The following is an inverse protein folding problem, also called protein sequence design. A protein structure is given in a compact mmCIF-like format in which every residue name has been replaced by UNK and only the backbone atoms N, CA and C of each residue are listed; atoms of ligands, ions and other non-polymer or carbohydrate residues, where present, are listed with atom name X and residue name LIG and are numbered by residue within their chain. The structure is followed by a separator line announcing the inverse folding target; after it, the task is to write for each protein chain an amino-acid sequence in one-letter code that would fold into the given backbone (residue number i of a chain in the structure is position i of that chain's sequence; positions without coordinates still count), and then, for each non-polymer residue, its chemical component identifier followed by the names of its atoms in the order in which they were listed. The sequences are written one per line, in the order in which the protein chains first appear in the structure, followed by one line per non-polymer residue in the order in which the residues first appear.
data_IF_481895397246
#
_entry.id   IF_481895397246
#
_cell.length_a   1.000
_cell.length_b   1.000
_cell.length_c   1.000
_cell.angle_alpha   90.00
_cell.angle_beta   90.00
_cell.angle_gamma   90.00
#
_symmetry.space_group_name_H-M   'P 1'
#
loop_
_entity.id
_entity.type
_entity.pdbx_description
1 polymer ?
#
# COMPACT_ATOMS: atom_id res chain seq x y z
N UNK A 1 10.25 -5.32 10.67
CA UNK A 1 8.57 -4.76 11.23
C UNK A 1 8.12 -6.05 10.73
N UNK A 2 6.77 -6.18 11.79
CA UNK A 2 5.85 -7.36 10.97
C UNK A 2 5.06 -7.82 10.51
N UNK A 3 5.41 -8.28 9.27
CA UNK A 3 4.58 -7.90 7.92
C UNK A 3 3.29 -7.75 7.95
N UNK A 4 2.30 -8.47 9.13
CA UNK A 4 1.00 -8.31 9.65
C UNK A 4 0.74 -7.00 10.44
N UNK A 5 1.15 -6.40 10.70
CA UNK A 5 1.51 -5.20 11.10
C UNK A 5 1.50 -3.79 10.09
N UNK A 6 2.17 -4.41 9.08
CA UNK A 6 1.98 -3.49 8.01
C UNK A 6 1.12 -3.50 7.10
N UNK A 7 0.58 -4.98 6.85
CA UNK A 7 -0.69 -4.97 6.07
C UNK A 7 -2.12 -4.16 6.73
N UNK A 8 -2.12 -4.02 7.80
CA UNK A 8 -3.15 -3.76 8.63
C UNK A 8 -2.75 -1.77 8.88
N UNK A 9 -1.75 -1.68 8.97
CA UNK A 9 -1.42 -0.03 9.06
C UNK A 9 -1.26 0.42 7.41
N UNK A 10 -1.31 -0.68 6.33
CA UNK A 10 -1.71 0.02 4.60
C UNK A 10 -3.40 -0.07 4.38
N UNK A 11 -4.07 -1.28 4.86
CA UNK A 11 -5.26 -1.05 5.12
C UNK A 11 -6.02 -0.15 5.41
N UNK A 12 -5.12 0.38 7.02
CA UNK A 12 -6.15 1.63 7.38
C UNK A 12 -6.04 3.40 6.71
N UNK A 13 -4.67 3.28 6.12
CA UNK A 13 -4.43 4.23 4.71
C UNK A 13 -5.46 4.10 3.63
N UNK A 14 -5.69 2.75 3.05
CA UNK A 14 -6.48 2.17 1.99
C UNK A 14 -8.31 2.87 2.50
N UNK A 15 -8.27 2.22 3.85
CA UNK A 15 -9.77 2.48 4.24
C UNK A 15 -9.93 4.28 3.99
N UNK A 16 -9.15 5.29 3.61
CA UNK A 16 -9.63 6.72 3.78
C UNK A 16 -9.77 6.89 2.46
N UNK A 17 -9.56 6.41 1.09
CA UNK A 17 -9.59 6.50 0.35
C UNK A 17 -10.75 5.57 -0.05
N UNK A 18 -11.25 5.15 0.09
CA UNK A 18 -12.40 4.16 0.11
C UNK A 18 -13.68 5.03 -0.88
N UNK A 19 -13.66 5.82 -0.40
CA UNK A 19 -14.82 6.49 -0.92
C UNK A 19 -14.79 7.53 -2.17
N UNK A 20 -13.54 7.61 -2.32
CA UNK A 20 -13.02 8.29 -3.68
C UNK A 20 -13.57 7.70 -5.18
N UNK A 21 -14.27 8.53 -5.63
CA UNK A 21 -14.73 7.71 -6.93
C UNK A 21 -13.86 7.46 -8.13
N UNK A 22 -13.10 8.10 -8.12
CA UNK A 22 -11.59 8.36 -8.84
C UNK A 22 -10.88 6.98 -8.62
N UNK A 23 -10.32 5.72 -8.70
CA UNK A 23 -9.90 4.91 -7.85
C UNK A 23 -8.00 4.74 -8.45
N UNK A 24 -8.41 5.64 -9.92
CA UNK A 24 -6.67 5.72 -10.35
C UNK A 24 -5.85 6.79 -9.50
N UNK A 25 -6.52 7.72 -9.15
CA UNK A 25 -6.56 9.13 -8.45
C UNK A 25 -5.92 8.21 -6.60
N UNK A 26 -6.92 7.54 -5.98
CA UNK A 26 -7.00 7.00 -5.03
C UNK A 26 -5.87 6.46 -4.52
N UNK A 27 -5.14 5.19 -5.77
CA UNK A 27 -4.30 4.58 -5.82
C UNK A 27 -3.17 5.53 -5.41
N UNK A 28 -2.80 6.51 -6.50
CA UNK A 28 -1.81 6.98 -6.71
C UNK A 28 -1.82 7.68 -5.24
N UNK A 29 -2.61 8.32 -4.44
CA UNK A 29 -2.56 9.39 -3.13
C UNK A 29 -2.16 8.25 -1.92
N UNK A 30 -3.03 6.85 -1.97
CA UNK A 30 -2.45 5.92 -1.18
C UNK A 30 -0.97 5.83 -1.45
N UNK A 31 -0.38 5.34 -2.52
CA UNK A 31 0.93 5.19 -2.76
C UNK A 31 2.04 6.42 -2.47
N UNK A 32 1.66 7.67 -2.72
CA UNK A 32 2.12 9.35 -2.45
C UNK A 32 2.31 8.98 -0.57
N UNK A 33 1.24 8.57 -0.21
CA UNK A 33 1.19 8.66 1.73
C UNK A 33 2.85 7.43 1.63
N UNK A 34 2.39 6.31 1.29
CA UNK A 34 3.58 5.24 1.85
C UNK A 34 4.95 5.66 1.35
N UNK A 35 5.15 6.57 0.30
CA UNK A 35 6.40 7.07 0.04
C UNK A 35 7.03 7.69 0.88
N UNK A 36 5.97 9.63 1.19
CA UNK A 36 6.40 10.23 2.25
C UNK A 36 6.33 9.69 3.58
N UNK A 37 5.77 9.01 3.82
CA UNK A 37 6.17 8.91 5.43
C UNK A 37 6.51 7.57 6.19
N UNK A 38 6.35 6.67 5.46
CA UNK A 38 6.76 5.43 5.41
C UNK A 38 8.40 5.19 5.29
N UNK A 39 9.51 4.84 5.95
CA UNK A 39 10.81 4.41 5.62
C UNK A 39 10.95 3.85 4.72
N UNK A 40 12.12 3.85 3.87
CA UNK A 40 12.52 2.77 2.73
C UNK A 40 12.32 1.41 3.19
N UNK A 41 12.64 0.65 4.07
CA UNK A 41 12.97 -0.81 4.24
C UNK A 41 11.60 -0.80 4.58
N UNK A 42 10.55 -0.04 5.45
CA UNK A 42 8.94 -0.89 5.43
C UNK A 42 8.65 -0.92 3.46
N UNK A 43 8.64 -0.53 2.95
CA UNK A 43 8.12 0.04 2.05
C UNK A 43 8.51 -1.19 0.83
N UNK A 44 10.24 -1.59 0.81
CA UNK A 44 10.54 -2.87 0.36
C UNK A 44 10.42 -3.91 1.02
N UNK A 45 9.83 -4.29 2.26
CA UNK A 45 9.61 -5.24 2.95
C UNK A 45 7.84 -5.20 1.98
N UNK A 46 7.01 -4.14 2.13
CA UNK A 46 5.55 -4.55 1.95
C UNK A 46 5.60 -4.71 0.08
N UNK A 47 6.52 -4.11 -0.65
CA UNK A 47 6.89 -4.44 -1.67
C UNK A 47 7.13 -5.98 -2.04
N UNK A 48 7.73 -6.33 -1.48
CA UNK A 48 8.40 -8.07 -1.26
C UNK A 48 7.27 -8.41 -1.33
N UNK A 49 6.15 -8.50 -0.30
CA UNK A 49 5.21 -9.18 0.06
C UNK A 49 3.98 -9.24 -1.28
N UNK A 50 3.43 -8.19 -1.65
CA UNK A 50 3.00 -7.97 -2.78
C UNK A 50 3.61 -9.05 -3.75
N UNK A 51 4.71 -9.00 -4.11
CA UNK A 51 5.75 -9.66 -5.11
C UNK A 51 5.10 -10.87 -5.04
N UNK A 52 5.87 -11.31 -3.51
CA UNK A 52 5.75 -13.02 -3.87
C UNK A 52 4.55 -13.56 -2.91
N UNK A 53 4.05 -13.29 -2.51
CA UNK A 53 2.67 -13.58 -1.40
C UNK A 53 1.09 -13.02 -2.62
N UNK A 54 1.39 -12.38 -3.35
CA UNK A 54 -0.09 -11.64 -3.77
C UNK A 54 -0.84 -10.53 -3.07
N UNK A 55 0.42 -10.04 -2.31
CA UNK A 55 -0.47 -9.08 -1.56
C UNK A 55 -1.81 -9.50 -0.36
N UNK A 56 -1.57 -10.81 -0.14
CA UNK A 56 -2.75 -11.61 0.76
C UNK A 56 -3.08 -10.70 1.81
N UNK A 57 -4.28 -10.22 2.26
CA UNK A 57 -4.67 -9.86 3.25
C UNK A 57 -5.17 -7.91 3.19
N UNK A 58 -4.01 -7.51 1.73
CA UNK A 58 -4.27 -6.32 1.56
C UNK A 58 -5.62 -5.85 0.49
N UNK A 59 -6.32 -4.79 0.78
CA UNK A 59 -7.35 -4.14 0.42
C UNK A 59 -7.15 -4.03 -1.19
N UNK A 60 -7.65 -4.59 -1.97
CA UNK A 60 -7.26 -4.52 -3.63
C UNK A 60 -6.86 -3.37 -3.94
N UNK A 61 -7.08 -2.02 -3.75
CA UNK A 61 -6.93 -1.06 -3.90
C UNK A 61 -5.40 -0.58 -3.55
N UNK A 62 -4.99 -1.00 -2.62
CA UNK A 62 -3.80 -1.07 -2.07
C UNK A 62 -2.93 -2.09 -2.30
N UNK A 63 -3.27 -3.28 -2.93
CA UNK A 63 -2.08 -3.76 -3.76
C UNK A 63 -1.83 -3.18 -4.93
N UNK A 64 -2.75 -2.33 -5.54
CA UNK A 64 -2.83 -1.70 -6.67
C UNK A 64 -2.12 -0.97 -6.78
N UNK A 65 -1.98 0.09 -5.85
CA UNK A 65 -1.29 1.17 -5.61
C UNK A 65 0.43 1.11 -5.00
N UNK A 66 0.89 0.10 -4.29
CA UNK A 66 1.92 -1.01 -4.01
C UNK A 66 2.71 -1.15 -5.13
N UNK A 67 1.85 -2.12 -6.18
CA UNK A 67 2.53 -2.46 -7.20
C UNK A 67 3.16 -1.57 -8.11
N UNK A 68 1.68 -0.37 -8.38
CA UNK A 68 2.05 0.44 -9.82
C UNK A 68 3.07 1.68 -9.65
N UNK A 69 2.71 1.85 -8.26
CA UNK A 69 3.26 3.59 -7.93
C UNK A 69 3.97 3.64 -6.30
N UNK A 70 4.37 2.71 -5.98
CA UNK A 70 5.22 2.69 -4.54
C UNK A 70 6.67 2.68 -5.19
N UNK A 71 7.47 3.64 -4.42
CA UNK A 71 8.84 3.96 -4.62
C UNK A 71 10.15 3.03 -3.94
N UNK A 72 10.07 2.27 -4.45
CA UNK A 72 11.40 1.27 -3.45
C UNK A 72 12.94 1.22 -3.69
#
# INVERSE_FOLDING_TARGET
MDIQRLISMANQIGDFYESYPDQSYAQKDIADHLNKFWALPMRKQIAQYVAEQAGVGLHAQVQSAIKDHLSV
#
